data_IF_893336917058
#
_entry.id   IF_893336917058
#
_cell.length_a   1.000
_cell.length_b   1.000
_cell.length_c   1.000
_cell.angle_alpha   90.00
_cell.angle_beta   90.00
_cell.angle_gamma   90.00
#
_symmetry.space_group_name_H-M   'P 1'
#
loop_
_entity.id
_entity.type
_entity.pdbx_description
1 polymer ?
#
# COMPACT_ATOMS: atom_id res chain seq x y z
N UNK A 1 -21.18 61.59 27.33
CA UNK A 1 -20.31 61.03 26.83
C UNK A 1 -20.23 59.83 26.53
N UNK A 2 -20.71 58.84 26.02
CA UNK A 2 -20.86 57.45 25.19
C UNK A 2 -19.84 56.81 24.93
N UNK A 3 -18.32 56.44 25.87
CA UNK A 3 -17.69 55.71 25.21
C UNK A 3 -17.98 54.24 24.67
N UNK A 4 -17.67 53.82 23.66
CA UNK A 4 -17.45 52.48 22.36
C UNK A 4 -17.64 51.85 23.29
N UNK A 5 -18.45 50.98 23.78
CA UNK A 5 -17.75 49.14 24.06
C UNK A 5 -17.89 48.29 22.79
N UNK A 6 -16.91 48.44 22.43
CA UNK A 6 -16.36 47.63 20.91
C UNK A 6 -15.88 46.60 21.46
N UNK A 7 -17.07 45.91 22.48
CA UNK A 7 -17.21 44.24 22.52
C UNK A 7 -15.92 43.58 21.07
N UNK A 8 -14.65 43.22 21.35
CA UNK A 8 -14.02 42.83 20.45
C UNK A 8 -14.82 41.17 19.68
N UNK A 9 -15.49 41.69 18.46
CA UNK A 9 -16.00 41.10 17.68
C UNK A 9 -15.18 40.17 16.32
N UNK A 10 -13.79 40.09 16.44
CA UNK A 10 -13.18 39.51 15.86
C UNK A 10 -12.21 38.51 16.84
N UNK A 11 -13.01 38.39 18.48
CA UNK A 11 -12.10 37.40 18.89
C UNK A 11 -12.37 35.53 18.95
N UNK A 12 -13.95 35.93 18.42
CA UNK A 12 -14.76 34.31 18.45
C UNK A 12 -13.99 33.62 16.77
N UNK A 13 -14.03 35.00 16.04
CA UNK A 13 -13.90 34.79 14.78
C UNK A 13 -12.54 34.34 14.65
N UNK A 14 -11.31 34.89 15.08
CA UNK A 14 -9.69 34.93 15.38
C UNK A 14 -10.03 32.55 16.03
N UNK A 15 -10.91 32.64 17.00
CA UNK A 15 -10.88 31.49 18.07
C UNK A 15 -11.25 30.17 17.05
N UNK A 16 -13.07 30.55 15.86
CA UNK A 16 -12.99 29.44 15.29
C UNK A 16 -12.19 29.49 13.90
N UNK A 17 -11.28 30.19 13.52
CA UNK A 17 -10.06 30.44 11.94
C UNK A 17 -9.26 29.37 13.06
N UNK A 18 -8.74 29.78 14.02
CA UNK A 18 -7.65 28.62 15.00
C UNK A 18 -8.07 27.08 14.94
N UNK A 19 -8.95 26.81 15.19
CA UNK A 19 -10.02 25.55 15.40
C UNK A 19 -10.19 25.14 13.54
N UNK A 20 -10.81 25.77 13.17
CA UNK A 20 -10.04 25.49 11.59
C UNK A 20 -9.09 25.28 11.66
N UNK A 21 -7.92 25.60 11.15
CA UNK A 21 -6.66 25.37 10.97
C UNK A 21 -6.32 24.61 11.84
N UNK A 22 -6.18 23.89 12.89
CA UNK A 22 -5.84 22.61 13.60
C UNK A 22 -7.06 21.33 13.28
N UNK A 23 -8.34 21.77 12.37
CA UNK A 23 -9.09 20.52 12.15
C UNK A 23 -8.11 20.05 10.28
N UNK A 24 -8.21 21.20 9.57
CA UNK A 24 -7.46 20.66 8.49
C UNK A 24 -5.59 20.73 8.49
N UNK A 25 -4.79 20.85 9.74
CA UNK A 25 -3.56 19.97 10.34
C UNK A 25 -3.68 19.03 10.43
N UNK A 26 -4.73 18.35 11.01
CA UNK A 26 -5.70 16.98 11.47
C UNK A 26 -5.21 15.85 9.93
N UNK A 27 -6.77 16.68 8.85
CA UNK A 27 -6.51 16.39 8.04
C UNK A 27 -5.42 15.73 7.02
N UNK A 28 -4.80 16.83 7.10
CA UNK A 28 -3.53 16.73 6.30
C UNK A 28 -2.67 16.11 7.10
N UNK A 29 -2.06 15.54 7.96
CA UNK A 29 -1.20 14.84 8.84
C UNK A 29 -2.03 13.16 8.25
N UNK A 30 -3.61 13.05 9.17
CA UNK A 30 -3.96 11.55 8.73
C UNK A 30 -4.23 11.44 7.62
N UNK A 31 -4.14 11.93 6.52
CA UNK A 31 -4.09 11.51 5.25
C UNK A 31 -5.17 12.13 4.54
N UNK A 32 -6.26 12.57 4.80
CA UNK A 32 -7.40 12.64 4.29
C UNK A 32 -8.06 13.17 3.23
N UNK A 33 -6.68 13.88 2.42
CA UNK A 33 -6.76 14.32 1.31
C UNK A 33 -5.84 13.54 0.33
N UNK A 34 -5.01 12.40 0.91
CA UNK A 34 -4.52 11.69 -0.17
C UNK A 34 -5.31 10.94 -1.04
N UNK A 35 -5.03 10.45 -2.21
CA UNK A 35 -5.92 10.06 -3.51
C UNK A 35 -5.77 8.35 -2.55
N UNK A 36 -4.64 7.74 -2.49
CA UNK A 36 -4.55 6.35 -1.79
C UNK A 36 -4.87 6.20 -0.78
N UNK A 37 -5.39 4.79 -0.28
CA UNK A 37 -5.99 4.47 0.80
C UNK A 37 -5.21 3.00 0.79
N UNK A 38 -5.51 2.21 2.02
CA UNK A 38 -4.73 0.90 2.56
C UNK A 38 -6.56 0.44 3.31
N UNK A 39 -6.59 -0.47 2.90
CA UNK A 39 -7.64 -1.16 3.28
C UNK A 39 -7.38 -2.51 4.37
N UNK A 40 -7.41 -1.89 5.57
CA UNK A 40 -6.25 -2.52 7.05
C UNK A 40 -7.60 -3.77 7.14
N UNK A 41 -9.03 -3.70 7.47
CA UNK A 41 -9.94 -4.61 7.54
C UNK A 41 -10.32 -5.32 6.44
N UNK A 42 -10.02 -5.27 5.20
CA UNK A 42 -10.44 -5.93 4.45
C UNK A 42 -9.64 -7.35 4.19
N UNK A 43 -10.28 -8.60 3.65
CA UNK A 43 -9.38 -9.69 3.34
C UNK A 43 -9.13 -9.27 1.53
N UNK A 44 -8.03 -10.05 1.53
CA UNK A 44 -7.52 -10.09 0.16
C UNK A 44 -7.79 -11.57 -0.92
N UNK A 45 -8.11 -10.86 -2.01
CA UNK A 45 -8.33 -11.76 -3.17
C UNK A 45 -7.85 -11.72 -4.24
N UNK A 46 -6.90 -12.73 -4.92
CA UNK A 46 -6.36 -12.81 -6.36
C UNK A 46 -7.75 -13.91 -7.23
N UNK A 47 -7.98 -12.89 -8.40
CA UNK A 47 -9.23 -13.37 -9.13
C UNK A 47 -8.41 -13.84 -10.49
N UNK A 48 -8.85 -15.54 -10.75
CA UNK A 48 -8.39 -15.64 -11.90
C UNK A 48 -10.01 -15.98 -12.63
N UNK A 49 -10.27 -15.73 -13.69
CA UNK A 49 -11.52 -16.59 -14.30
C UNK A 49 -12.77 -16.05 -14.10
N UNK A 50 -12.54 -14.70 -13.10
CA UNK A 50 -13.96 -14.92 -12.06
C UNK A 50 -13.97 -15.12 -10.50
N UNK A 51 -13.09 -16.50 -10.28
CA UNK A 51 -13.22 -16.86 -9.47
C UNK A 51 -12.08 -16.46 -8.04
N UNK A 52 -12.11 -16.55 -7.01
CA UNK A 52 -11.43 -15.92 -6.18
C UNK A 52 -10.95 -16.50 -5.57
N UNK A 53 -9.27 -16.29 -5.49
CA UNK A 53 -8.54 -17.53 -4.70
C UNK A 53 -7.66 -16.61 -3.21
N UNK A 54 -7.85 -17.48 -2.32
CA UNK A 54 -6.92 -16.87 -0.94
C UNK A 54 -5.71 -16.97 -1.11
N UNK A 55 -5.04 -15.38 -0.92
CA UNK A 55 -3.62 -15.41 -0.67
C UNK A 55 -2.82 -15.44 0.31
N UNK A 56 -2.21 -15.90 0.63
CA UNK A 56 -1.36 -15.95 1.89
C UNK A 56 0.07 -16.02 1.66
N UNK A 57 1.10 -15.26 2.17
CA UNK A 57 0.86 -14.07 3.06
C UNK A 57 0.69 -12.78 3.03
N UNK A 58 0.09 -12.52 1.57
CA UNK A 58 -0.30 -11.43 1.43
C UNK A 58 -1.46 -10.75 2.07
N UNK A 59 -1.25 -9.53 3.04
CA UNK A 59 -2.05 -8.71 3.61
C UNK A 59 -2.76 -7.55 3.05
N UNK A 60 -4.05 -6.97 3.00
CA UNK A 60 -4.27 -5.79 2.86
C UNK A 60 -3.58 -4.29 3.64
N UNK A 61 -3.17 -4.77 4.62
CA UNK A 61 -1.87 -3.75 5.81
C UNK A 61 -0.46 -3.33 5.01
N UNK A 62 -0.23 -4.26 3.59
CA UNK A 62 0.99 -4.08 2.79
C UNK A 62 0.31 -3.55 1.75
N UNK A 63 -0.87 -3.11 1.01
CA UNK A 63 -1.84 -2.79 -0.21
C UNK A 63 -2.12 -1.85 0.35
N UNK A 64 -1.76 -0.71 -0.56
CA UNK A 64 -2.78 0.69 -1.58
C UNK A 64 -3.20 0.66 -2.35
N UNK A 65 -4.28 1.19 -2.38
CA UNK A 65 -5.30 1.26 -3.62
C UNK A 65 -5.94 2.83 -3.47
N UNK A 66 -5.87 3.09 -4.96
CA UNK A 66 -6.52 4.94 -5.17
C UNK A 66 -7.70 4.56 -4.36
N UNK A 67 -8.24 5.94 -4.08
CA UNK A 67 -9.61 5.94 -3.76
C UNK A 67 -10.69 6.22 -4.36
N UNK A 68 -10.45 6.88 -5.81
CA UNK A 68 -11.16 7.09 -6.59
C UNK A 68 -10.35 7.43 -8.49
N UNK A 69 -10.74 5.83 -8.31
CA UNK A 69 -10.05 6.21 -10.43
C UNK A 69 -11.06 4.79 -10.88
N UNK A 70 -11.91 4.97 -12.10
CA UNK A 70 -11.97 3.56 -12.96
C UNK A 70 -10.71 3.00 -13.20
N UNK A 71 -9.80 3.24 -13.31
CA UNK A 71 -8.56 2.67 -13.26
C UNK A 71 -7.52 3.23 -11.92
N UNK A 72 -7.68 2.20 -10.91
CA UNK A 72 -7.14 1.93 -9.42
C UNK A 72 -5.55 1.52 -9.88
N UNK A 73 -4.79 2.44 -9.40
CA UNK A 73 -3.13 1.85 -8.85
C UNK A 73 -3.29 0.60 -7.99
N UNK A 74 -2.50 -0.09 -7.77
CA UNK A 74 -2.41 -1.28 -6.94
C UNK A 74 -0.56 -0.80 -5.86
N UNK A 75 -0.81 -0.60 -5.13
CA UNK A 75 0.58 0.03 -4.32
C UNK A 75 0.80 -1.46 -3.53
N UNK A 76 1.99 -1.69 -2.91
CA UNK A 76 2.71 -2.60 -2.10
C UNK A 76 3.64 -2.39 -1.55
N UNK A 77 3.38 -2.26 0.18
CA UNK A 77 4.44 -1.13 0.32
C UNK A 77 5.84 -1.95 1.24
N UNK A 78 7.09 -1.21 0.25
CA UNK A 78 8.25 -2.23 0.11
C UNK A 78 9.12 -2.66 1.44
N UNK A 79 8.41 -2.35 2.24
CA UNK A 79 9.20 -2.78 3.88
C UNK A 79 8.79 -4.63 3.80
N UNK A 80 7.46 -4.47 3.31
CA UNK A 80 6.91 -6.04 3.53
C UNK A 80 7.15 -6.61 1.82
N UNK A 81 9.12 -6.89 1.81
CA UNK A 81 9.40 -7.40 0.58
C UNK A 81 9.08 -8.45 0.31
N UNK A 82 9.35 -9.38 1.14
CA UNK A 82 8.92 -10.75 1.14
C UNK A 82 7.40 -11.00 0.72
N UNK A 83 6.79 -10.55 0.99
CA UNK A 83 4.97 -10.30 0.47
C UNK A 83 5.26 -10.03 -1.26
N UNK A 84 5.77 -8.86 -1.49
CA UNK A 84 6.03 -8.22 -2.86
C UNK A 84 6.74 -9.40 -3.44
N UNK A 85 7.46 -10.66 -3.21
CA UNK A 85 7.99 -11.98 -4.05
C UNK A 85 6.72 -12.29 -4.62
N UNK A 86 5.69 -12.93 -3.56
CA UNK A 86 4.41 -13.36 -3.59
C UNK A 86 4.41 -13.03 -5.15
N UNK A 87 3.45 -11.56 -5.64
CA UNK A 87 2.93 -11.14 -6.47
C UNK A 87 3.30 -11.19 -7.81
N UNK A 88 5.11 -11.60 -7.61
CA UNK A 88 5.91 -11.49 -8.93
C UNK A 88 5.49 -13.11 -9.17
N UNK A 89 4.91 -14.26 -8.41
CA UNK A 89 5.14 -15.67 -8.48
C UNK A 89 3.55 -15.75 -8.80
N UNK A 90 2.45 -14.86 -8.38
CA UNK A 90 1.36 -14.58 -9.21
C UNK A 90 1.43 -14.59 -10.65
N UNK A 91 2.05 -13.20 -10.94
CA UNK A 91 2.13 -12.71 -11.91
C UNK A 91 3.13 -13.88 -12.92
N UNK A 92 3.77 -14.54 -13.02
CA UNK A 92 4.59 -15.60 -13.41
C UNK A 92 3.93 -17.36 -13.35
N UNK A 93 2.64 -16.95 -12.69
CA UNK A 93 1.53 -18.09 -12.84
C UNK A 93 2.70 -19.85 -11.99
N UNK A 94 3.56 -19.16 -10.99
CA UNK A 94 4.43 -19.86 -10.35
C UNK A 94 3.21 -20.39 -8.90
N UNK A 95 2.24 -20.64 -9.20
CA UNK A 95 1.57 -21.31 -7.73
C UNK A 95 0.47 -22.28 -8.52
N UNK A 96 0.08 -23.27 -7.20
CA UNK A 96 -0.67 -24.14 -7.63
C UNK A 96 -1.79 -23.59 -7.16
N UNK A 97 -2.86 -24.12 -7.26
CA UNK A 97 -4.09 -24.14 -6.69
C UNK A 97 -4.92 -25.21 -5.86
N UNK A 98 -5.24 -24.95 -4.46
CA UNK A 98 -5.22 -26.38 -3.38
C UNK A 98 -6.92 -26.18 -3.21
N UNK A 99 -7.81 -26.53 -3.14
CA UNK A 99 -9.06 -27.14 -2.37
C UNK A 99 -8.87 -27.84 -1.46
N UNK A 100 -10.17 -27.42 -0.53
CA UNK A 100 -10.98 -26.26 -0.18
C UNK A 100 -10.02 -25.08 0.76
N UNK A 101 -10.80 -23.93 0.43
CA UNK A 101 -10.51 -22.72 1.30
C UNK A 101 -11.08 -22.85 2.53
N UNK A 102 -10.69 -22.38 3.29
CA UNK A 102 -11.50 -22.78 5.01
C UNK A 102 -12.61 -21.50 4.66
N UNK A 103 -12.66 -20.27 3.82
CA UNK A 103 -13.69 -18.95 3.95
C UNK A 103 -14.15 -19.32 3.03
N UNK A 104 -15.64 -18.96 3.06
CA UNK A 104 -16.70 -19.45 2.08
C UNK A 104 -16.49 -18.52 0.50
N UNK A 105 -15.91 -17.53 1.00
CA UNK A 105 -15.89 -16.27 -0.44
C UNK A 105 -15.03 -16.86 -1.23
N UNK A 106 -13.69 -17.78 -0.60
CA UNK A 106 -12.62 -18.16 -1.80
C UNK A 106 -13.23 -19.57 -2.51
N UNK A 107 -12.17 -19.73 -3.60
CA UNK A 107 -12.97 -21.03 -4.24
C UNK A 107 -11.49 -22.24 -4.34
N UNK A 108 -10.51 -21.27 -3.72
CA UNK A 108 -9.60 -21.91 -3.01
C UNK A 108 -8.53 -21.18 -2.51
N UNK A 109 -7.62 -21.81 -2.13
CA UNK A 109 -5.84 -21.31 -1.68
C UNK A 109 -4.64 -21.45 -2.62
N UNK A 110 -3.99 -19.87 -3.13
CA UNK A 110 -3.02 -20.17 -3.87
C UNK A 110 -2.01 -21.01 -2.97
N UNK A 111 -1.21 -21.50 -3.60
CA UNK A 111 0.20 -22.61 -2.92
C UNK A 111 1.59 -21.81 -3.53
N UNK A 112 2.29 -21.06 -3.42
CA UNK A 112 3.58 -20.75 -4.02
C UNK A 112 4.59 -21.40 -3.88
N UNK A 113 4.49 -22.81 -3.01
CA UNK A 113 5.91 -23.58 -2.71
C UNK A 113 6.21 -24.20 -3.99
N UNK A 114 5.97 -24.55 -5.28
CA UNK A 114 6.12 -24.90 -6.97
C UNK A 114 7.53 -24.31 -7.10
N UNK A 115 7.75 -23.23 -6.83
CA UNK A 115 8.70 -22.28 -7.53
C UNK A 115 9.84 -21.93 -6.20
N UNK A 116 11.27 -21.85 -6.13
CA UNK A 116 11.74 -21.10 -5.63
C UNK A 116 13.18 -20.23 -5.93
N UNK A 117 12.16 -19.21 -7.11
CA UNK A 117 12.67 -17.88 -7.25
C UNK A 117 12.77 -16.83 -6.51
N UNK A 118 13.91 -16.60 -6.78
CA UNK A 118 14.02 -14.49 -5.53
C UNK A 118 13.30 -13.79 -6.42
N UNK A 119 12.49 -13.26 -6.65
CA UNK A 119 12.18 -12.22 -7.17
C UNK A 119 12.66 -10.65 -7.03
N UNK A 120 12.54 -10.94 -5.60
CA UNK A 120 12.89 -9.70 -4.56
C UNK A 120 13.67 -9.75 -3.63
N UNK A 121 15.05 -8.90 -3.59
CA UNK A 121 16.46 -9.76 -2.72
C UNK A 121 16.46 -8.29 -1.75
N UNK A 122 16.70 -8.68 -0.76
CA UNK A 122 16.94 -7.56 0.22
C UNK A 122 18.78 -7.58 0.00
N UNK A 123 19.60 -6.01 -0.27
CA UNK A 123 20.90 -6.11 -0.43
C UNK A 123 21.96 -5.44 0.66
N UNK A 124 21.37 -4.16 0.69
CA UNK A 124 22.25 -3.95 2.08
C UNK A 124 21.03 -2.97 3.31
N UNK A 125 21.46 -3.84 4.39
CA UNK A 125 21.21 -2.65 5.35
C UNK A 125 21.51 -1.55 5.94
N UNK A 126 21.28 -0.34 6.00
CA UNK A 126 21.88 1.04 6.58
C UNK A 126 21.61 0.66 8.10
N UNK A 127 22.05 1.02 9.48
CA UNK A 127 22.24 1.40 10.67
C UNK A 127 22.34 2.48 11.05
N UNK A 128 21.98 3.66 10.84
CA UNK A 128 22.19 4.83 11.86
C UNK A 128 22.24 4.71 13.25
N UNK A 129 22.96 5.60 14.00
CA UNK A 129 22.55 5.82 15.41
C UNK A 129 20.93 5.43 15.73
N UNK A 130 19.75 6.62 15.12
CA UNK A 130 18.47 6.60 15.33
C UNK A 130 17.42 5.57 14.26
N UNK A 131 18.34 5.40 13.04
CA UNK A 131 17.11 4.90 12.27
C UNK A 131 17.94 3.22 11.32
N UNK A 132 17.01 2.33 11.05
CA UNK A 132 17.62 1.52 9.84
C UNK A 132 17.13 1.61 8.84
N UNK A 133 17.70 1.37 7.94
CA UNK A 133 16.73 1.49 6.16
C UNK A 133 17.94 0.17 5.77
N UNK A 134 16.56 -0.62 4.44
CA UNK A 134 17.23 -1.42 3.34
C UNK A 134 17.00 -1.35 2.46
N UNK A 135 17.72 -1.62 1.46
CA UNK A 135 17.59 -1.32 0.02
C UNK A 135 16.76 -2.86 -0.74
N UNK A 136 16.14 -2.30 -1.67
CA UNK A 136 15.83 -3.83 -2.65
C UNK A 136 15.68 -4.09 -3.69
N UNK A 137 16.68 -4.82 -4.58
CA UNK A 137 16.65 -5.14 -5.54
C UNK A 137 15.68 -6.56 -5.81
N UNK A 138 14.87 -5.83 -7.42
CA UNK A 138 13.72 -6.67 -8.44
C UNK A 138 13.95 -7.17 -9.38
N UNK A 139 13.47 -8.37 -9.67
CA UNK A 139 14.09 -8.83 -10.53
C UNK A 139 13.08 -9.45 -11.71
N UNK A 140 13.34 -9.77 -13.01
CA UNK A 140 12.30 -10.58 -13.90
C UNK A 140 12.36 -12.07 -13.71
N UNK A 141 11.61 -12.86 -14.33
CA UNK A 141 11.48 -14.25 -14.55
C UNK A 141 12.71 -14.83 -15.16
N UNK A 142 13.60 -13.67 -15.83
CA UNK A 142 15.11 -14.56 -15.98
C UNK A 142 16.10 -13.93 -15.15
N UNK A 143 16.12 -12.95 -13.84
CA UNK A 143 17.00 -13.45 -13.18
C UNK A 143 17.44 -11.43 -13.70
N UNK A 144 17.00 -10.78 -14.67
CA UNK A 144 17.43 -9.80 -15.00
C UNK A 144 16.74 -8.55 -13.98
N UNK A 145 17.72 -7.78 -13.43
CA UNK A 145 17.35 -6.80 -12.36
C UNK A 145 16.17 -5.79 -13.29
N UNK A 146 15.20 -5.59 -12.67
CA UNK A 146 14.08 -4.27 -13.50
C UNK A 146 14.17 -3.29 -12.72
N UNK A 147 14.28 -2.85 -11.24
CA UNK A 147 14.21 -2.12 -10.01
C UNK A 147 15.45 -2.57 -9.16
N UNK A 148 15.60 -1.01 -8.49
CA UNK A 148 16.17 -0.81 -7.05
C UNK A 148 15.51 -0.34 -6.68
N UNK A 149 14.85 -0.26 -5.15
CA UNK A 149 14.62 0.60 -4.11
C UNK A 149 15.85 0.85 -2.84
N UNK A 150 16.04 2.28 -3.04
CA UNK A 150 16.90 2.95 -2.09
C UNK A 150 16.02 4.02 -1.97
N UNK A 151 16.02 3.85 -0.12
CA UNK A 151 15.08 4.97 0.15
C UNK A 151 16.04 6.57 0.44
N UNK A 152 17.16 6.25 0.05
CA UNK A 152 17.87 7.67 -0.05
C UNK A 152 17.77 8.39 -1.26
N UNK A 153 17.48 7.32 -2.78
CA UNK A 153 18.07 7.74 -3.84
C UNK A 153 16.77 7.56 -4.72
N UNK A 154 15.91 6.58 -4.32
CA UNK A 154 14.55 6.53 -5.34
C UNK A 154 13.25 6.46 -4.25
N UNK A 155 13.35 7.17 -3.17
CA UNK A 155 11.98 7.29 -2.38
C UNK A 155 10.96 8.24 -3.07
N UNK A 156 11.70 9.08 -4.37
CA UNK A 156 10.94 9.99 -4.68
C UNK A 156 10.78 9.54 -6.38
N UNK A 157 11.24 8.40 -6.60
CA UNK A 157 10.55 7.66 -8.23
C UNK A 157 9.47 7.55 -8.90
N UNK A 158 9.25 7.54 -9.58
CA UNK A 158 7.43 7.87 -10.41
C UNK A 158 7.10 6.23 -9.61
N UNK A 159 7.88 5.29 -9.48
CA UNK A 159 7.41 4.06 -9.07
C UNK A 159 6.97 4.03 -7.65
N UNK A 160 7.06 5.11 -6.62
CA UNK A 160 7.10 5.33 -5.29
C UNK A 160 5.93 6.62 -5.04
N UNK A 161 5.13 5.62 -3.76
CA UNK A 161 4.21 6.56 -3.74
C UNK A 161 4.34 6.16 -1.58
N UNK A 162 3.86 7.31 -1.09
CA UNK A 162 4.14 7.75 0.70
C UNK A 162 2.64 7.72 0.49
N UNK A 163 2.03 5.95 1.58
CA UNK A 163 0.61 6.49 1.72
C UNK A 163 0.99 6.60 3.15
N UNK A 164 0.21 7.45 3.91
CA UNK A 164 -0.17 8.10 5.01
C UNK A 164 -1.43 6.75 5.99
N UNK A 165 -0.55 6.15 7.02
CA UNK A 165 -1.88 5.20 7.34
C UNK A 165 -3.18 5.98 8.13
N UNK A 166 -4.18 5.35 8.24
CA UNK A 166 -5.47 6.15 8.44
C UNK A 166 -5.27 6.48 10.25
N UNK A 167 -6.37 7.39 10.76
CA UNK A 167 -6.49 7.71 11.79
C UNK A 167 -6.35 6.66 13.20
N UNK A 168 -6.48 5.22 12.71
CA UNK A 168 -6.35 4.09 13.84
C UNK A 168 -5.27 2.95 13.38
N UNK A 169 -4.64 3.31 12.56
CA UNK A 169 -3.77 2.43 12.41
C UNK A 169 -1.97 3.21 13.18
N UNK A 170 -2.36 4.36 13.59
CA UNK A 170 -0.91 4.69 13.73
C UNK A 170 -0.91 4.43 15.48
N UNK A 171 -1.88 3.80 16.25
CA UNK A 171 -1.54 3.34 17.30
C UNK A 171 -1.38 1.71 17.38
N UNK A 172 -1.49 1.37 16.35
CA UNK A 172 -0.04 -0.44 16.28
C UNK A 172 0.93 -0.01 15.73
N UNK A 173 1.67 0.05 17.12
CA UNK A 173 2.95 0.89 17.17
C UNK A 173 4.19 -0.22 16.09
N UNK A 174 4.42 0.01 14.69
CA UNK A 174 5.33 -0.83 14.28
C UNK A 174 6.79 0.26 14.63
N UNK A 175 7.64 -0.66 14.84
CA UNK A 175 9.05 -0.07 15.21
C UNK A 175 10.36 0.57 14.07
N UNK A 176 9.83 0.87 13.12
CA UNK A 176 10.50 1.10 11.98
C UNK A 176 9.63 2.50 11.59
N UNK A 177 10.65 3.75 11.30
CA UNK A 177 10.10 5.03 11.55
C UNK A 177 8.98 5.42 10.38
N UNK A 178 8.00 5.91 10.82
CA UNK A 178 6.46 6.68 10.16
C UNK A 178 6.38 6.90 9.41
N UNK A 179 6.81 6.63 7.73
CA UNK A 179 6.49 6.35 6.44
C UNK A 179 6.66 4.99 5.59
N UNK A 180 5.09 4.61 5.71
CA UNK A 180 5.49 3.10 4.53
C UNK A 180 5.79 3.88 3.52
N UNK A 181 6.86 3.51 2.77
CA UNK A 181 6.87 3.75 0.94
C UNK A 181 6.07 2.30 0.64
N UNK A 182 5.35 2.88 -0.67
CA UNK A 182 5.14 1.34 -1.29
C UNK A 182 5.39 2.26 -2.56
N UNK A 183 5.56 0.38 -3.46
CA UNK A 183 5.74 0.41 -4.56
C UNK A 183 4.59 -0.02 -5.73
N UNK A 184 4.35 0.80 -6.66
CA UNK A 184 3.04 0.95 -7.89
C UNK A 184 3.75 -0.02 -8.57
N UNK A 185 2.64 -0.95 -7.99
CA UNK A 185 3.09 -2.20 -8.70
C UNK A 185 2.29 -2.30 -9.97
N UNK A 186 1.64 -1.77 -10.19
CA UNK A 186 0.05 -1.22 -11.50
C UNK A 186 1.32 -0.42 -12.22
N UNK A 187 2.14 0.67 -11.86
CA UNK A 187 2.96 0.97 -13.03
C UNK A 187 4.40 0.47 -13.28
N UNK A 188 4.77 -0.54 -12.31
CA UNK A 188 6.05 -1.09 -12.25
C UNK A 188 6.02 -2.40 -13.27
N UNK A 189 4.46 -3.34 -13.13
CA UNK A 189 4.57 -4.45 -13.88
C UNK A 189 4.00 -3.95 -15.56
N UNK A 190 3.50 -2.98 -15.53
CA UNK A 190 3.00 -2.53 -16.96
C UNK A 190 4.37 -2.27 -17.85
N UNK A 191 5.39 -1.32 -17.36
CA UNK A 191 6.58 -0.75 -18.05
C UNK A 191 7.52 -1.56 -17.76
N UNK A 192 7.58 -2.62 -17.00
CA UNK A 192 9.46 -3.56 -16.83
C UNK A 192 8.52 -5.09 -17.41
N UNK A 193 7.35 -5.29 -17.23
CA UNK A 193 7.14 -6.94 -17.22
C UNK A 193 6.03 -6.99 -18.24
N UNK A 194 5.62 -6.14 -19.10
CA UNK A 194 4.68 -5.74 -19.87
C UNK A 194 2.93 -6.54 -19.12
N UNK A 195 3.04 -6.54 -18.23
CA UNK A 195 1.79 -7.11 -17.42
C UNK A 195 0.74 -6.12 -17.05
N UNK A 196 -0.37 -6.65 -17.08
CA UNK A 196 -1.62 -5.42 -16.44
C UNK A 196 -2.12 -6.12 -14.98
N UNK A 197 -1.74 -4.94 -14.09
CA UNK A 197 -2.64 -5.23 -12.58
C UNK A 197 -3.74 -4.34 -12.50
N UNK A 198 -4.99 -5.11 -11.96
CA UNK A 198 -5.97 -4.42 -11.95
C UNK A 198 -6.76 -4.83 -10.22
N UNK A 199 -7.38 -3.73 -9.80
CA UNK A 199 -7.34 -3.90 -8.27
C UNK A 199 -9.15 -2.67 -8.48
N UNK A 200 -9.59 -3.80 -7.74
CA UNK A 200 -11.08 -3.34 -7.21
C UNK A 200 -11.58 -3.53 -5.75
N UNK A 201 -12.55 -2.92 -5.24
CA UNK A 201 -12.70 -2.78 -3.88
C UNK A 201 -13.89 -3.53 -4.01
N UNK A 202 -14.58 -4.39 -3.08
CA UNK A 202 -15.91 -5.28 -2.99
C UNK A 202 -15.94 -4.67 -1.28
N UNK A 203 -16.93 -3.47 -1.02
CA UNK A 203 -17.06 -2.98 0.27
C UNK A 203 -17.92 -3.94 1.05
N UNK A 204 -18.96 -4.58 -0.12
CA UNK A 204 -20.02 -5.76 0.95
C UNK A 204 -19.31 -6.86 1.43
N UNK A 205 -18.09 -7.00 1.03
CA UNK A 205 -17.24 -8.34 1.30
C UNK A 205 -16.54 -8.17 2.21
N UNK A 206 -16.16 -7.05 2.17
CA UNK A 206 -14.57 -5.67 3.11
C UNK A 206 -13.59 -6.79 2.36
N UNK A 207 -13.41 -6.53 0.89
CA UNK A 207 -12.20 -7.34 0.18
C UNK A 207 -11.69 -6.53 -0.68
N UNK A 208 -10.02 -6.34 -1.16
CA UNK A 208 -9.66 -5.97 -2.11
C UNK A 208 -9.39 -6.94 -2.89
N UNK A 209 -9.55 -6.70 -4.46
CA UNK A 209 -9.60 -7.92 -5.07
C UNK A 209 -8.44 -7.30 -6.16
N UNK A 210 -7.66 -8.27 -6.69
CA UNK A 210 -6.67 -8.10 -7.56
C UNK A 210 -6.74 -9.06 -8.91
N UNK A 211 -6.24 -8.86 -9.73
CA UNK A 211 -5.57 -9.81 -10.98
C UNK A 211 -4.48 -9.04 -11.54
N UNK A 212 -3.92 -10.42 -12.22
CA UNK A 212 -2.47 -10.04 -13.11
C UNK A 212 -2.66 -10.58 -14.60
N UNK A 213 -2.29 -10.24 -15.69
CA UNK A 213 -2.46 -9.99 -16.86
C UNK A 213 -1.62 -10.38 -17.58
#
# INVERSE_FOLDING_TARGET
MQRLKTKKKWLPALIVAILIGIVVILAIMFGFFQRQEVYDKYDVAYEIEGELYEVFPISTTDIGVDKKSSDKHFYFRVNSYYNIDYLFRLAYKQYEINEPSTNKYYSGLIDYSVADNAYVTQKDVYMTKDESYATYDFFDKTGKKIYTYNPEETSTDDYIVRIKPTILQGYEKSDIGSYDDYLDITALFKDKLGMDVNVRIDDAKNMVIFSIK
#
